data_IF_736785231747
#
_entry.id   IF_736785231747
#
_cell.length_a   1.000
_cell.length_b   1.000
_cell.length_c   1.000
_cell.angle_alpha   90.00
_cell.angle_beta   90.00
_cell.angle_gamma   90.00
#
_symmetry.space_group_name_H-M   'P 1'
#
loop_
_entity.id
_entity.type
_entity.pdbx_description
1 polymer ?
#
# COMPACT_ATOMS: atom_id res chain seq x y z
N UNK A 1 41.53 11.33 14.58
CA UNK A 1 40.60 10.47 14.92
C UNK A 1 39.57 10.71 13.62
N UNK A 2 39.31 10.10 12.52
CA UNK A 2 38.57 9.78 11.53
C UNK A 2 37.36 8.89 12.36
N UNK A 3 36.04 10.05 12.21
CA UNK A 3 35.04 9.59 12.65
C UNK A 3 34.68 9.36 11.00
N UNK A 4 34.61 8.13 10.26
CA UNK A 4 34.19 7.78 9.01
C UNK A 4 32.01 7.55 9.19
N UNK A 5 31.78 9.06 9.06
CA UNK A 5 30.99 8.98 8.89
C UNK A 5 29.34 8.41 7.85
N UNK A 6 30.56 7.84 7.19
CA UNK A 6 29.91 6.68 6.03
C UNK A 6 30.24 5.11 6.64
N UNK A 7 30.56 4.40 7.27
CA UNK A 7 30.75 3.05 7.37
C UNK A 7 30.03 2.20 9.02
N UNK A 8 29.26 3.92 9.46
CA UNK A 8 28.18 3.10 10.32
C UNK A 8 27.04 2.29 9.47
N UNK A 9 26.94 0.67 9.40
CA UNK A 9 25.46 0.53 8.91
C UNK A 9 24.41 1.14 10.07
N UNK A 10 23.82 1.69 9.08
CA UNK A 10 22.95 2.79 10.21
C UNK A 10 21.84 1.94 10.96
N UNK A 11 22.32 1.56 12.84
CA UNK A 11 21.54 1.04 13.57
C UNK A 11 19.80 0.66 12.83
N UNK A 12 19.19 -0.36 13.18
CA UNK A 12 17.85 -0.37 12.91
C UNK A 12 17.29 0.17 13.67
N UNK A 13 17.86 0.92 14.54
CA UNK A 13 16.91 2.07 15.69
C UNK A 13 17.23 3.47 14.82
N UNK A 14 18.05 3.66 13.66
CA UNK A 14 18.27 5.22 13.24
C UNK A 14 17.45 5.06 11.96
N UNK A 15 16.86 4.21 11.42
CA UNK A 15 15.91 4.02 10.27
C UNK A 15 14.65 4.08 10.71
N UNK A 16 14.36 3.67 11.73
CA UNK A 16 12.96 3.48 12.53
C UNK A 16 12.51 4.93 13.88
N UNK A 17 11.70 5.41 13.62
CA UNK A 17 10.90 6.39 13.73
C UNK A 17 9.46 6.55 14.28
N UNK A 18 9.47 6.25 15.70
CA UNK A 18 7.97 5.78 16.49
C UNK A 18 7.20 7.58 16.32
N UNK A 19 6.23 7.22 15.78
CA UNK A 19 4.98 8.14 15.84
C UNK A 19 4.25 8.43 16.98
N UNK A 20 3.80 6.72 17.55
CA UNK A 20 3.04 6.68 18.48
C UNK A 20 2.98 5.03 19.45
N UNK A 21 2.11 4.62 20.29
CA UNK A 21 2.21 3.64 20.62
C UNK A 21 1.85 2.66 19.15
N UNK A 22 2.87 1.75 18.91
CA UNK A 22 2.03 0.42 17.77
C UNK A 22 2.33 1.27 16.60
N UNK A 23 2.98 2.76 16.07
CA UNK A 23 2.82 3.57 14.99
C UNK A 23 4.37 3.64 14.41
N UNK A 24 5.35 3.66 13.45
CA UNK A 24 6.39 3.98 13.14
C UNK A 24 6.46 4.58 11.66
N UNK A 25 7.45 5.08 11.58
CA UNK A 25 7.76 5.24 9.99
C UNK A 25 8.95 4.68 10.12
N UNK A 26 9.36 3.44 9.13
CA UNK A 26 10.29 2.85 8.46
C UNK A 26 11.07 3.62 7.61
N UNK A 27 12.07 4.22 7.65
CA UNK A 27 12.76 5.26 6.61
C UNK A 27 13.77 4.12 5.80
N UNK A 28 13.42 4.24 4.47
CA UNK A 28 14.15 3.50 3.52
C UNK A 28 14.10 1.58 3.35
N UNK A 29 13.37 1.63 3.58
CA UNK A 29 12.66 0.35 4.80
C UNK A 29 12.04 -0.68 2.83
N UNK A 30 12.17 -0.21 2.12
CA UNK A 30 10.90 -0.27 1.13
C UNK A 30 12.22 0.06 0.17
N UNK A 31 13.33 0.49 -0.12
CA UNK A 31 14.08 1.57 -1.39
C UNK A 31 14.61 0.25 -1.87
N UNK A 32 14.80 -0.83 -1.62
CA UNK A 32 15.64 -2.16 -2.35
C UNK A 32 14.72 -2.96 -2.99
N UNK A 33 13.26 -2.80 -3.01
CA UNK A 33 12.52 -3.22 -3.41
C UNK A 33 11.61 -2.46 -4.74
N UNK A 34 12.10 -0.82 -5.16
CA UNK A 34 11.47 -0.05 -5.52
C UNK A 34 11.07 -0.66 -7.00
N UNK A 35 11.83 -1.28 -7.68
CA UNK A 35 11.50 -1.83 -8.56
C UNK A 35 10.42 -2.99 -8.72
N UNK A 36 10.70 -3.78 -8.00
CA UNK A 36 9.76 -5.08 -8.24
C UNK A 36 8.38 -4.71 -7.06
N UNK A 37 8.21 -3.64 -6.96
CA UNK A 37 7.33 -2.87 -6.34
C UNK A 37 6.55 -2.32 -7.00
N UNK A 38 7.55 -1.31 -8.42
CA UNK A 38 6.44 -0.75 -8.96
C UNK A 38 6.02 -2.06 -10.56
N UNK A 39 7.35 -2.76 -10.30
CA UNK A 39 7.02 -3.91 -11.85
C UNK A 39 5.23 -4.70 -11.01
N UNK A 40 4.58 -4.83 -9.87
CA UNK A 40 4.06 -5.23 -9.49
C UNK A 40 2.52 -4.50 -9.62
N UNK A 41 2.93 -3.39 -9.64
CA UNK A 41 1.87 -2.41 -9.63
C UNK A 41 1.54 -2.38 -11.12
N UNK A 42 2.53 -2.42 -12.03
CA UNK A 42 1.93 -2.14 -13.12
C UNK A 42 1.37 -3.68 -13.87
N UNK A 43 1.54 -5.24 -13.38
CA UNK A 43 1.34 -6.19 -13.70
C UNK A 43 -0.01 -6.24 -12.88
N UNK A 44 -0.35 -5.01 -11.59
CA UNK A 44 -1.89 -5.57 -10.85
C UNK A 44 -2.93 -4.92 -11.77
N UNK A 45 -2.41 -2.81 -12.37
CA UNK A 45 -3.22 -1.82 -12.93
C UNK A 45 -3.31 -2.87 -14.69
N UNK A 46 -2.93 -3.90 -15.10
CA UNK A 46 -3.06 -4.06 -16.33
C UNK A 46 -4.44 -5.15 -16.21
N UNK A 47 -4.35 -5.67 -15.16
CA UNK A 47 -5.70 -6.67 -15.20
C UNK A 47 -6.73 -5.72 -13.91
N UNK A 48 -6.56 -5.53 -13.72
CA UNK A 48 -7.40 -4.37 -12.58
C UNK A 48 -6.83 -2.83 -12.71
N UNK A 49 -7.50 -2.42 -13.86
CA UNK A 49 -7.07 -0.80 -14.14
C UNK A 49 -7.45 0.08 -12.86
N UNK A 50 -6.76 1.01 -12.85
CA UNK A 50 -6.98 2.14 -11.98
C UNK A 50 -8.25 2.75 -12.57
N UNK A 51 -9.27 3.26 -11.31
CA UNK A 51 -10.16 3.67 -11.91
C UNK A 51 -10.82 5.20 -10.26
N UNK A 52 -11.51 6.12 -10.74
CA UNK A 52 -11.69 6.84 -9.90
C UNK A 52 -13.10 6.46 -9.27
N UNK A 53 -13.06 5.90 -7.99
CA UNK A 53 -14.27 5.74 -7.29
C UNK A 53 -15.41 6.90 -6.99
N UNK A 54 -16.77 6.26 -6.70
CA UNK A 54 -17.65 7.29 -6.24
C UNK A 54 -17.99 7.10 -4.87
N UNK A 55 -17.49 8.38 -4.01
CA UNK A 55 -18.64 8.16 -2.40
C UNK A 55 -20.05 7.85 -3.00
N UNK A 56 -20.30 7.55 -1.60
CA UNK A 56 -21.65 7.45 -1.29
C UNK A 56 -22.83 8.50 -1.51
N UNK A 57 -21.98 9.33 -1.56
CA UNK A 57 -22.66 10.70 -1.96
C UNK A 57 -22.81 11.41 -3.47
N UNK A 58 -22.18 10.59 -4.28
CA UNK A 58 -21.72 10.72 -6.03
C UNK A 58 -20.97 11.29 -6.32
N UNK A 59 -19.82 12.01 -5.34
CA UNK A 59 -18.77 12.51 -5.64
C UNK A 59 -17.53 11.86 -5.95
N UNK A 60 -17.16 12.08 -6.88
CA UNK A 60 -16.09 11.16 -8.07
C UNK A 60 -14.97 11.40 -6.85
N UNK A 61 -14.12 10.37 -6.26
CA UNK A 61 -12.91 11.09 -5.24
C UNK A 61 -11.34 11.05 -6.82
N UNK A 62 -10.62 12.40 -6.46
CA UNK A 62 -9.99 12.31 -7.05
C UNK A 62 -8.56 11.98 -7.25
N UNK A 63 -8.14 10.90 -6.40
CA UNK A 63 -7.48 9.63 -6.45
C UNK A 63 -8.05 8.45 -7.06
N UNK A 64 -6.81 7.86 -8.01
CA UNK A 64 -7.11 6.69 -8.40
C UNK A 64 -6.86 5.57 -7.87
N UNK A 65 -7.40 4.37 -7.94
CA UNK A 65 -7.42 3.09 -7.31
C UNK A 65 -7.17 2.12 -7.90
N UNK A 66 -6.88 1.50 -7.17
CA UNK A 66 -6.48 -0.52 -7.81
C UNK A 66 -6.71 -1.43 -6.69
N UNK A 67 -7.03 -2.45 -6.56
CA UNK A 67 -6.54 -3.08 -5.60
C UNK A 67 -5.69 -5.00 -5.68
N UNK A 68 -5.62 -4.99 -5.13
CA UNK A 68 -4.51 -6.82 -4.91
C UNK A 68 -5.39 -7.89 -3.84
N UNK A 69 -5.18 -8.99 -3.70
CA UNK A 69 -5.76 -9.68 -2.76
C UNK A 69 -7.20 -10.22 -2.55
N UNK A 70 -7.55 -11.26 -1.53
CA UNK A 70 -8.13 -12.05 -1.67
C UNK A 70 -9.74 -10.94 -2.01
N UNK A 71 -9.60 -9.57 -1.19
CA UNK A 71 -10.52 -8.67 -0.89
C UNK A 71 -10.02 -7.56 -1.88
N UNK A 72 -10.88 -6.55 -2.22
CA UNK A 72 -10.37 -5.16 -2.03
C UNK A 72 -11.27 -4.12 -1.86
N UNK A 73 -10.71 -3.07 -1.27
CA UNK A 73 -11.96 -1.48 -0.96
C UNK A 73 -12.37 -0.94 -2.11
N UNK A 74 -13.66 -1.00 -1.68
CA UNK A 74 -14.35 0.04 -2.76
C UNK A 74 -15.61 0.30 -2.23
N UNK A 75 -15.59 1.99 -2.96
CA UNK A 75 -16.95 2.92 -2.43
C UNK A 75 -17.49 3.25 -3.94
N UNK A 76 -18.93 3.28 -3.69
CA UNK A 76 -20.14 3.40 -4.75
C UNK A 76 -21.05 4.01 -4.14
N UNK A 77 -22.14 4.45 -4.67
CA UNK A 77 -23.45 4.76 -4.17
C UNK A 77 -23.82 3.98 -3.27
N UNK A 78 -24.02 2.60 -2.75
CA UNK A 78 -23.87 1.68 -2.32
C UNK A 78 -23.14 1.75 -0.41
N UNK A 79 -21.75 2.53 -0.87
CA UNK A 79 -21.52 2.48 0.18
C UNK A 79 -19.72 2.04 0.45
N UNK A 80 -18.98 2.08 1.14
CA UNK A 80 -17.86 1.69 1.42
C UNK A 80 -17.80 0.24 1.89
N UNK A 81 -17.28 -0.42 1.20
CA UNK A 81 -17.08 -2.38 1.36
C UNK A 81 -15.70 -2.63 1.21
N UNK A 82 -15.24 -3.86 1.76
CA UNK A 82 -14.81 -4.92 0.98
C UNK A 82 -15.27 -5.77 0.44
N UNK A 83 -14.88 -6.01 -1.09
CA UNK A 83 -14.99 -6.64 -2.01
C UNK A 83 -14.43 -7.85 -2.74
N UNK A 84 -15.07 -8.96 -2.99
CA UNK A 84 -13.78 -10.33 -3.03
C UNK A 84 -13.87 -10.24 -4.71
N UNK A 85 -14.89 -9.49 -5.28
CA UNK A 85 -15.18 -9.07 -7.08
C UNK A 85 -14.78 -7.61 -7.52
N UNK A 86 -13.85 -7.40 -8.25
CA UNK A 86 -14.18 -6.22 -9.31
C UNK A 86 -14.73 -5.92 -9.82
N UNK A 87 -16.05 -4.57 -9.00
CA UNK A 87 -17.31 -4.37 -9.60
C UNK A 87 -16.94 -4.00 -11.28
N UNK A 88 -15.80 -3.07 -11.69
CA UNK A 88 -15.82 -2.95 -13.10
C UNK A 88 -15.67 -4.39 -14.05
N UNK A 89 -15.01 -5.54 -13.58
CA UNK A 89 -14.71 -6.99 -14.11
C UNK A 89 -16.49 -7.85 -14.11
N UNK A 90 -16.32 -7.77 -12.60
CA UNK A 90 -17.07 -9.26 -11.70
C UNK A 90 -16.35 -10.03 -11.55
N UNK A 91 -14.62 -9.99 -11.79
CA UNK A 91 -13.60 -10.97 -11.71
C UNK A 91 -13.19 -11.00 -10.34
N UNK A 92 -12.71 -11.87 -9.75
CA UNK A 92 -11.76 -12.06 -8.57
C UNK A 92 -10.79 -10.88 -8.37
N UNK A 93 -10.49 -9.58 -7.69
CA UNK A 93 -9.04 -9.35 -7.86
C UNK A 93 -7.64 -9.70 -8.07
N UNK A 94 -6.66 -9.26 -8.63
CA UNK A 94 -5.52 -9.64 -8.98
C UNK A 94 -4.63 -10.36 -7.97
N UNK A 95 -4.53 -11.33 -7.87
CA UNK A 95 -3.90 -12.32 -6.35
C UNK A 95 -2.96 -10.88 -5.70
N UNK A 96 -2.64 -11.61 -4.69
CA UNK A 96 -1.37 -10.51 -3.48
C UNK A 96 0.15 -10.90 -4.09
N UNK A 97 0.40 -9.94 -4.57
CA UNK A 97 1.78 -9.59 -5.50
C UNK A 97 2.45 -10.06 -4.10
N UNK A 98 3.32 -11.15 -4.35
CA UNK A 98 4.87 -11.75 -3.15
C UNK A 98 5.42 -10.46 -2.68
N UNK A 99 5.98 -10.21 -3.52
CA UNK A 99 6.88 -8.54 -2.96
C UNK A 99 5.86 -7.79 -2.20
N UNK A 100 4.52 -7.34 -2.07
CA UNK A 100 3.52 -6.61 -1.27
C UNK A 100 3.29 -7.51 -0.17
N UNK A 101 3.08 -8.88 -0.06
CA UNK A 101 2.90 -9.58 0.76
C UNK A 101 4.16 -9.38 2.02
N UNK A 102 5.18 -10.06 1.44
CA UNK A 102 6.42 -9.90 2.05
C UNK A 102 7.05 -8.20 2.68
N UNK A 103 6.87 -7.71 2.01
CA UNK A 103 6.87 -6.07 2.24
C UNK A 103 6.36 -5.77 3.45
N UNK A 104 5.09 -6.03 3.68
CA UNK A 104 3.96 -5.64 4.36
C UNK A 104 4.37 -6.55 5.49
N UNK A 105 4.70 -7.81 5.50
CA UNK A 105 4.87 -8.70 6.80
C UNK A 105 6.48 -8.43 7.09
N UNK A 106 6.92 -8.56 6.54
CA UNK A 106 8.39 -7.86 7.34
C UNK A 106 8.55 -6.25 7.80
N UNK A 107 7.51 -5.23 7.42
CA UNK A 107 7.09 -4.52 7.91
C UNK A 107 6.61 -4.29 9.43
N UNK A 108 5.87 -4.89 8.99
CA UNK A 108 5.01 -5.32 10.22
C UNK A 108 5.86 -5.98 11.75
N UNK A 109 6.43 -6.70 11.29
CA UNK A 109 7.53 -7.45 12.24
C UNK A 109 8.23 -6.52 12.94
N UNK A 110 9.21 -5.74 12.20
CA UNK A 110 9.80 -4.81 12.42
C UNK A 110 9.05 -3.64 13.53
N UNK A 111 7.99 -3.33 12.98
CA UNK A 111 6.63 -2.91 14.16
C UNK A 111 6.86 -3.21 15.01
N UNK A 112 6.99 -4.71 15.76
CA UNK A 112 6.73 -5.48 16.56
C UNK A 112 5.35 -5.99 16.03
N UNK A 113 4.99 -6.60 15.35
CA UNK A 113 3.93 -7.49 14.86
C UNK A 113 3.79 -8.55 14.02
N UNK A 114 4.24 -9.54 14.64
CA UNK A 114 4.53 -10.87 14.04
C UNK A 114 3.69 -11.27 13.53
N UNK A 115 4.01 -12.84 12.46
CA UNK A 115 2.49 -13.02 12.09
C UNK A 115 1.78 -12.32 11.42
N UNK A 116 1.83 -11.04 10.61
CA UNK A 116 1.06 -10.05 9.98
C UNK A 116 0.76 -10.71 8.55
N UNK A 117 -0.35 -11.16 7.86
CA UNK A 117 -0.86 -11.46 6.71
C UNK A 117 -1.72 -10.52 6.03
N UNK A 118 -1.19 -10.13 5.44
CA UNK A 118 -2.41 -8.78 4.92
C UNK A 118 -3.42 -9.91 3.26
N UNK A 119 -4.44 -9.79 3.60
CA UNK A 119 -5.52 -9.90 2.56
C UNK A 119 -6.15 -9.44 1.52
N UNK A 120 -5.79 -7.60 1.73
CA UNK A 120 -6.25 -6.51 1.09
C UNK A 120 -5.17 -5.83 1.00
N UNK A 121 -4.59 -5.48 -0.44
CA UNK A 121 -3.39 -4.01 -0.47
C UNK A 121 -4.27 -3.01 -1.36
N UNK A 122 -5.03 -1.79 -1.20
CA UNK A 122 -5.31 -0.68 -1.94
C UNK A 122 -4.24 0.19 -2.39
N UNK A 123 -4.18 0.24 -3.88
CA UNK A 123 -3.09 0.78 -4.34
C UNK A 123 -3.66 2.27 -5.25
N UNK A 124 -3.19 3.00 -4.45
CA UNK A 124 -3.21 4.61 -4.73
C UNK A 124 -2.55 5.18 -5.78
N UNK A 125 -3.10 5.81 -6.75
CA UNK A 125 -2.09 6.60 -7.72
C UNK A 125 -2.56 8.28 -7.64
N UNK A 126 -1.54 8.84 -7.42
CA UNK A 126 -1.88 10.50 -7.14
C UNK A 126 -1.34 11.17 -8.43
N UNK A 127 -2.31 11.46 -9.31
CA UNK A 127 -2.02 12.37 -10.26
C UNK A 127 -1.79 14.08 -9.65
N UNK A 128 -1.27 15.03 -10.79
CA UNK A 128 -1.22 16.08 -10.25
C UNK A 128 -2.48 16.94 -9.86
N UNK A 129 -1.85 17.39 -8.66
CA UNK A 129 -3.28 17.88 -8.10
C UNK A 129 -4.59 16.86 -7.35
N UNK A 130 -3.88 15.84 -7.00
CA UNK A 130 -5.23 14.76 -6.06
C UNK A 130 -4.33 14.89 -5.36
N UNK A 131 -5.42 14.82 -4.03
CA UNK A 131 -4.92 14.79 -2.62
C UNK A 131 -5.74 13.37 -2.11
N UNK A 132 -5.48 13.55 -0.77
CA UNK A 132 -5.95 12.53 0.58
C UNK A 132 -6.09 13.76 1.60
N UNK A 133 -7.38 14.17 2.02
CA UNK A 133 -7.96 14.52 3.02
C UNK A 133 -7.20 14.04 4.37
N UNK A 134 -7.08 14.76 5.58
CA UNK A 134 -6.47 14.07 6.47
C UNK A 134 -8.60 13.29 7.00
N UNK A 135 -8.30 12.10 7.82
CA UNK A 135 -9.71 11.54 7.99
C UNK A 135 -9.05 10.40 9.04
#
# INVERSE_FOLDING_TARGET
MNMDLFSNPASPGLLQEKLGPGSFILRGFALAEEAALLAAVESISAKAPFRHMVTPGGFQMSVAMSNCGAFGWVTDRTGYRYDALDPLSGQPWPSMSDVFGKLAANAAAQAGFDDFSPDACLINHYESGARMSLH
#
